data_IF_508089076665
#
_entry.id   IF_508089076665
#
_cell.length_a   1.000
_cell.length_b   1.000
_cell.length_c   1.000
_cell.angle_alpha   90.00
_cell.angle_beta   90.00
_cell.angle_gamma   90.00
#
_symmetry.space_group_name_H-M   'P 1'
#
loop_
_entity.id
_entity.type
_entity.pdbx_description
1 polymer ?
#
# COMPACT_ATOMS: atom_id res chain seq x y z
N UNK A 1 15.61 -1.13 3.97
CA UNK A 1 14.20 -1.74 3.25
C UNK A 1 13.72 -2.82 4.65
N UNK A 2 12.66 -2.31 5.10
CA UNK A 2 12.56 -3.49 6.51
C UNK A 2 11.61 -4.39 5.89
N UNK A 3 11.33 -5.83 5.64
CA UNK A 3 10.32 -6.30 5.14
C UNK A 3 8.91 -6.46 5.97
N UNK A 4 7.69 -5.83 5.54
CA UNK A 4 6.57 -5.92 5.61
C UNK A 4 6.25 -6.21 6.59
N UNK A 5 7.04 -5.19 7.77
CA UNK A 5 6.98 -4.57 9.05
C UNK A 5 5.31 -4.11 9.28
N UNK A 6 4.80 -2.92 8.58
CA UNK A 6 3.73 -2.79 8.48
C UNK A 6 2.87 -3.52 8.64
N UNK A 7 2.37 -4.50 7.66
CA UNK A 7 1.11 -5.52 7.49
C UNK A 7 1.92 -6.66 9.22
N UNK A 8 2.49 -6.74 9.27
CA UNK A 8 3.01 -7.72 10.62
C UNK A 8 2.72 -7.15 11.60
N UNK A 9 3.21 -5.57 11.62
CA UNK A 9 2.71 -4.93 13.47
C UNK A 9 1.32 -4.79 13.27
N UNK A 10 0.46 -4.34 12.40
CA UNK A 10 -1.13 -4.20 11.89
C UNK A 10 -1.84 -5.55 12.38
N UNK A 11 -1.02 -6.86 12.01
CA UNK A 11 -1.81 -7.90 12.40
C UNK A 11 -1.44 -8.49 13.96
N UNK A 12 -0.37 -8.28 14.10
CA UNK A 12 -0.05 -8.15 15.22
C UNK A 12 -1.31 -7.80 16.61
N UNK A 13 -1.40 -6.17 16.20
CA UNK A 13 -2.12 -5.32 16.84
C UNK A 13 -3.50 -6.30 17.15
N UNK A 14 -4.18 -6.59 15.64
CA UNK A 14 -5.38 -7.23 15.95
C UNK A 14 -5.12 -9.00 15.97
N UNK A 15 -4.01 -9.24 16.67
CA UNK A 15 -4.08 -10.49 17.78
C UNK A 15 -4.11 -11.91 16.68
N UNK A 16 -3.53 -11.86 14.94
CA UNK A 16 -3.09 -12.88 14.38
C UNK A 16 -4.27 -13.55 13.65
N UNK A 17 -5.80 -12.67 13.90
CA UNK A 17 -6.65 -13.06 13.21
C UNK A 17 -7.45 -12.12 12.08
N UNK A 18 -7.50 -12.22 10.88
CA UNK A 18 -8.34 -11.71 9.84
C UNK A 18 -9.74 -11.94 10.62
N UNK A 19 -10.10 -11.16 11.60
CA UNK A 19 -11.72 -11.50 11.94
C UNK A 19 -12.42 -10.06 11.63
N UNK A 20 -12.82 -10.13 10.82
CA UNK A 20 -14.01 -8.96 10.75
C UNK A 20 -14.97 -8.50 12.29
N UNK A 21 -14.53 -7.27 13.04
CA UNK A 21 -14.85 -7.26 13.82
C UNK A 21 -14.66 -7.13 15.46
N UNK A 22 -13.03 -7.28 15.67
CA UNK A 22 -12.71 -7.39 16.76
C UNK A 22 -11.37 -6.36 17.13
N UNK A 23 -12.01 -5.52 18.01
CA UNK A 23 -11.01 -4.31 18.49
C UNK A 23 -9.19 -4.50 19.18
N UNK A 24 -8.41 -5.05 18.16
CA UNK A 24 -6.96 -5.42 18.02
C UNK A 24 -6.74 -3.26 18.15
N UNK A 25 -6.16 -3.39 19.63
CA UNK A 25 -5.70 -1.58 19.03
C UNK A 25 -4.32 -1.40 18.71
N UNK A 26 -4.37 -0.93 17.76
CA UNK A 26 -3.02 -0.42 16.71
C UNK A 26 -2.66 0.42 18.07
N UNK A 27 -1.15 0.57 18.25
CA UNK A 27 -1.34 1.91 19.58
C UNK A 27 -0.52 2.90 18.57
N UNK A 28 -1.11 4.02 19.03
CA UNK A 28 -1.13 5.39 18.50
C UNK A 28 0.21 5.67 17.62
N UNK A 29 1.20 5.03 18.52
CA UNK A 29 2.80 5.42 18.12
C UNK A 29 2.85 4.52 16.69
N UNK A 30 2.29 2.79 16.44
CA UNK A 30 2.74 1.72 15.53
C UNK A 30 1.59 2.73 14.51
N UNK A 31 0.36 3.55 14.46
CA UNK A 31 -0.19 3.63 13.60
C UNK A 31 0.45 4.98 12.87
N UNK A 32 0.90 6.30 13.36
CA UNK A 32 1.77 7.07 12.88
C UNK A 32 2.93 6.38 12.32
N UNK A 33 4.01 5.21 12.72
CA UNK A 33 4.84 4.65 12.52
C UNK A 33 4.12 4.02 11.02
N UNK A 34 3.64 3.05 10.75
CA UNK A 34 2.80 2.41 9.84
C UNK A 34 2.71 3.51 8.70
N UNK A 35 1.77 4.52 9.21
CA UNK A 35 1.19 5.84 8.14
C UNK A 35 2.30 6.81 7.83
N UNK A 36 3.59 6.99 8.50
CA UNK A 36 4.64 7.53 7.75
C UNK A 36 4.84 6.67 6.64
N UNK A 37 5.35 5.22 6.87
CA UNK A 37 6.38 4.72 6.13
C UNK A 37 5.24 4.36 4.93
N UNK A 38 4.01 4.40 4.77
CA UNK A 38 3.24 4.07 3.82
C UNK A 38 3.10 5.73 2.88
N UNK A 39 3.32 6.86 3.35
CA UNK A 39 3.55 7.95 2.99
C UNK A 39 4.97 8.16 2.14
N UNK A 40 5.92 7.48 2.36
CA UNK A 40 7.73 7.23 1.89
C UNK A 40 7.71 5.97 1.44
N UNK A 41 6.58 5.35 1.17
CA UNK A 41 6.81 4.33 0.09
C UNK A 41 7.95 3.00 0.42
N UNK A 42 7.80 2.82 1.89
CA UNK A 42 8.68 2.27 2.74
C UNK A 42 7.78 0.81 3.32
N UNK A 43 6.67 0.44 3.15
CA UNK A 43 5.85 -0.53 3.50
C UNK A 43 6.18 -1.95 3.80
N UNK A 44 7.70 -2.17 2.40
CA UNK A 44 7.86 -3.56 2.06
C UNK A 44 7.01 -4.02 0.55
N UNK A 45 5.98 -3.43 0.05
CA UNK A 45 5.25 -3.98 -0.31
C UNK A 45 6.02 -3.11 -1.93
N UNK A 46 6.13 -3.52 -2.62
CA UNK A 46 7.03 -3.12 -3.69
C UNK A 46 6.05 -2.42 -4.66
N UNK A 47 4.88 -2.50 -5.28
CA UNK A 47 3.86 -1.81 -6.16
C UNK A 47 3.39 -0.67 -5.47
N UNK A 48 3.22 -1.17 -4.13
CA UNK A 48 2.41 0.42 -3.10
C UNK A 48 3.67 1.17 -3.08
N UNK A 49 4.72 0.86 -3.11
CA UNK A 49 6.59 2.06 -2.49
C UNK A 49 6.26 2.59 -3.97
N UNK A 50 6.04 1.80 -5.01
CA UNK A 50 6.22 2.25 -6.11
C UNK A 50 5.33 3.52 -6.47
N UNK A 51 4.19 2.84 -5.88
CA UNK A 51 3.32 3.78 -6.06
C UNK A 51 2.82 5.26 -5.19
N UNK A 52 3.79 5.73 -3.58
CA UNK A 52 3.64 6.36 -3.11
C UNK A 52 4.63 7.58 -3.26
N UNK A 53 6.13 6.46 -3.91
CA UNK A 53 6.94 7.08 -4.41
C UNK A 53 6.71 7.79 -5.46
N UNK A 54 6.16 7.87 -6.59
CA UNK A 54 5.65 7.95 -8.08
C UNK A 54 4.76 9.42 -7.61
N UNK A 55 3.73 9.33 -6.63
CA UNK A 55 3.20 10.29 -6.15
C UNK A 55 4.05 11.66 -5.41
N UNK A 56 4.75 11.33 -4.83
CA UNK A 56 5.58 12.52 -3.89
C UNK A 56 6.73 13.15 -5.22
N UNK A 57 7.13 12.53 -6.05
CA UNK A 57 7.98 12.65 -6.82
C UNK A 57 6.99 13.31 -8.10
N UNK A 58 5.84 13.14 -8.27
CA UNK A 58 5.47 13.60 -9.82
C UNK A 58 4.08 14.42 -9.27
N UNK A 59 3.73 14.58 -8.02
CA UNK A 59 2.15 14.24 -7.81
C UNK A 59 1.40 13.89 -8.47
N UNK A 60 1.29 12.53 -9.21
CA UNK A 60 0.62 11.58 -10.22
C UNK A 60 0.57 10.67 -10.33
N UNK A 61 -0.82 9.92 -9.45
CA UNK A 61 -0.38 8.19 -10.03
C UNK A 61 -1.46 7.80 -10.97
N UNK A 62 -1.38 6.92 -11.64
CA UNK A 62 -2.41 6.17 -12.26
C UNK A 62 -3.41 5.24 -11.20
N UNK A 63 -4.91 5.30 -11.90
CA UNK A 63 -6.01 5.21 -11.03
C UNK A 63 -6.06 3.73 -10.33
N UNK A 64 -5.50 2.92 -11.14
CA UNK A 64 -5.13 1.50 -10.42
C UNK A 64 -4.32 1.40 -9.54
N UNK A 65 -2.73 2.43 -9.23
CA UNK A 65 -1.97 2.41 -8.48
C UNK A 65 -2.67 2.82 -7.09
N UNK A 66 -3.59 4.12 -7.12
CA UNK A 66 -4.46 4.83 -6.46
C UNK A 66 -4.67 4.14 -5.64
N UNK A 67 -6.19 2.83 -6.24
CA UNK A 67 -7.09 1.81 -5.76
C UNK A 67 -5.87 1.12 -4.64
N UNK A 68 -4.73 0.57 -5.31
CA UNK A 68 -3.94 -0.32 -4.17
C UNK A 68 -3.41 0.50 -3.48
N UNK A 69 -2.99 1.02 -3.26
CA UNK A 69 -2.53 2.23 -2.24
C UNK A 69 -3.39 2.57 -1.51
N UNK A 70 -4.55 3.13 -1.78
CA UNK A 70 -5.87 3.26 -0.63
C UNK A 70 -6.06 2.02 -0.07
N UNK A 71 -6.73 0.50 -0.82
CA UNK A 71 -6.94 -0.41 -0.06
C UNK A 71 -6.23 -1.42 0.56
N UNK A 72 -4.69 -0.83 0.20
CA UNK A 72 -3.45 -1.23 1.46
C UNK A 72 -3.42 -0.73 2.79
N UNK A 73 -3.74 0.92 2.84
CA UNK A 73 -3.92 1.96 3.98
C UNK A 73 -4.96 1.11 4.40
N UNK A 74 -6.02 1.10 3.94
CA UNK A 74 -7.44 1.11 4.67
C UNK A 74 -7.57 -0.59 5.12
N UNK A 75 -7.43 -1.42 5.01
CA UNK A 75 -7.46 -3.35 4.66
C UNK A 75 -6.20 -4.10 5.63
N UNK A 76 -5.00 -3.69 4.45
CA UNK A 76 -3.85 -3.95 5.38
C UNK A 76 -3.47 -3.59 6.49
N UNK A 77 -2.99 -2.05 6.79
CA UNK A 77 -3.03 -1.65 7.85
C UNK A 77 -3.51 -1.04 8.33
N UNK A 78 -5.08 -1.27 8.31
CA UNK A 78 -5.87 -1.08 9.26
C UNK A 78 -6.08 0.56 9.58
N UNK A 79 -5.48 1.73 8.64
CA UNK A 79 -5.73 2.92 9.40
C UNK A 79 -6.95 4.19 8.56
N UNK A 80 -7.05 4.42 9.54
CA UNK A 80 -8.82 4.98 8.61
C UNK A 80 -8.63 6.24 7.61
N UNK A 81 -9.27 5.87 6.70
CA UNK A 81 -9.24 6.78 5.24
C UNK A 81 -9.07 7.86 4.69
N UNK A 82 -9.66 9.14 6.30
CA UNK A 82 -9.47 10.03 5.78
C UNK A 82 -7.95 10.73 6.25
N UNK A 83 -7.38 10.18 6.57
CA UNK A 83 -5.71 10.27 6.45
C UNK A 83 -5.36 10.41 5.27
N UNK A 84 -5.34 8.82 4.45
CA UNK A 84 -4.95 9.23 3.23
C UNK A 84 -5.51 9.88 2.58
N UNK A 85 -6.74 10.44 2.29
CA UNK A 85 -7.84 11.12 1.48
C UNK A 85 -7.21 12.30 1.95
N UNK A 86 -6.62 13.03 3.01
CA UNK A 86 -6.02 14.53 3.09
C UNK A 86 -4.47 14.45 2.47
N UNK A 87 -3.75 13.09 2.51
CA UNK A 87 -2.29 13.22 2.06
C UNK A 87 -2.28 13.41 0.64
N UNK A 88 -3.71 12.51 -0.03
CA UNK A 88 -4.02 12.84 -1.01
C UNK A 88 -4.25 13.87 -1.89
N UNK A 89 -5.17 14.32 -1.34
CA UNK A 89 -5.17 15.65 -1.44
C UNK A 89 -4.31 17.33 -1.70
N UNK A 90 -2.99 16.66 -0.42
CA UNK A 90 -2.11 17.76 -0.89
C UNK A 90 -1.13 17.27 -1.58
N UNK A 91 -1.20 16.43 -2.04
CA UNK A 91 0.32 15.55 -3.40
C UNK A 91 -0.69 15.79 -4.56
N UNK A 92 -1.76 15.65 -5.07
CA UNK A 92 -2.21 15.22 -6.20
C UNK A 92 -2.55 16.41 -7.32
N UNK A 93 -1.79 16.64 -7.96
CA UNK A 93 -1.53 17.79 -8.90
C UNK A 93 -3.28 17.53 -9.59
N UNK A 94 -3.72 16.67 -9.88
CA UNK A 94 -5.47 16.41 -10.68
C UNK A 94 -6.13 16.54 -9.16
N UNK A 95 -6.25 16.43 -8.14
CA UNK A 95 -6.12 16.43 -6.91
C UNK A 95 -7.78 17.35 -7.04
N UNK A 96 -9.27 15.90 -7.42
CA UNK A 96 -10.44 16.74 -7.25
C UNK A 96 -11.18 16.49 -5.60
N UNK A 97 -11.88 16.77 -5.48
CA UNK A 97 -12.57 16.92 -3.92
C UNK A 97 -13.70 15.66 -4.04
N UNK A 98 -14.75 15.07 -4.88
CA UNK A 98 -15.70 14.70 -5.15
C UNK A 98 -15.03 13.34 -5.57
N UNK A 99 -13.95 13.53 -7.13
CA UNK A 99 -13.36 11.85 -7.41
C UNK A 99 -12.41 11.01 -6.23
N UNK A 100 -11.69 12.11 -5.21
CA UNK A 100 -10.94 11.47 -4.33
C UNK A 100 -12.00 11.14 -3.23
N UNK A 101 -12.50 11.81 -2.64
CA UNK A 101 -13.85 11.26 -1.63
C UNK A 101 -14.10 10.27 -1.96
N UNK A 102 -15.17 10.15 -2.88
CA UNK A 102 -15.64 8.59 -3.24
C UNK A 102 -14.43 7.33 -3.42
N UNK A 103 -13.54 7.59 -3.95
CA UNK A 103 -12.64 6.51 -4.32
C UNK A 103 -11.76 6.44 -3.29
N UNK A 104 -11.57 6.56 -2.34
CA UNK A 104 -11.31 6.54 -0.58
C UNK A 104 -12.09 5.97 0.18
N UNK A 105 -14.08 6.42 -0.02
CA UNK A 105 -14.70 6.07 0.61
C UNK A 105 -14.97 4.46 -0.24
N UNK A 106 -14.97 4.44 -1.45
CA UNK A 106 -15.17 2.89 -2.21
C UNK A 106 -13.80 1.97 -1.40
N UNK A 107 -12.82 2.39 -1.24
CA UNK A 107 -11.78 1.64 -0.68
C UNK A 107 -12.30 1.07 0.66
N UNK A 108 -12.56 2.23 1.38
CA UNK A 108 -13.09 1.68 2.96
C UNK A 108 -14.49 1.09 3.00
N UNK A 109 -15.14 0.43 1.60
CA UNK A 109 -16.11 0.19 1.97
C UNK A 109 -17.69 0.97 2.68
N UNK A 110 -17.38 2.25 2.59
CA UNK A 110 -18.61 3.25 3.24
C UNK A 110 -18.83 3.86 1.75
N UNK A 111 -20.03 4.93 2.42
CA UNK A 111 -20.67 5.76 1.37
C UNK A 111 -21.75 5.10 -0.02
N UNK A 112 -22.17 5.79 -1.03
CA UNK A 112 -23.32 4.95 -1.66
C UNK A 112 -22.70 4.28 -3.01
N UNK A 113 -21.15 3.90 -3.64
CA UNK A 113 -21.44 3.06 -3.91
C UNK A 113 -20.07 2.13 -3.12
N UNK A 114 -20.55 1.72 -1.85
CA UNK A 114 -19.51 1.00 -1.01
C UNK A 114 -19.53 -0.06 -1.87
N UNK A 115 -17.99 -0.70 -1.92
CA UNK A 115 -18.02 -2.03 -2.41
C UNK A 115 -18.10 -3.13 -0.86
N UNK A 116 -18.29 -4.14 -1.53
CA UNK A 116 -18.80 -5.65 0.33
C UNK A 116 -17.43 -5.23 0.49
N UNK A 117 -17.35 -5.47 1.69
CA UNK A 117 -16.03 -5.45 3.33
C UNK A 117 -15.41 -6.81 2.76
N UNK A 118 -15.80 -7.68 2.35
CA UNK A 118 -14.72 -8.58 1.68
C UNK A 118 -13.76 -8.63 0.92
N UNK A 119 -14.39 -7.74 -0.14
CA UNK A 119 -13.35 -7.59 -1.10
C UNK A 119 -12.03 -6.60 -1.09
N UNK A 120 -10.47 -7.35 -1.00
CA UNK A 120 -9.56 -7.00 -0.68
C UNK A 120 -8.95 -7.26 -1.95
N UNK A 121 -8.03 -6.47 -1.97
CA UNK A 121 -7.00 -6.43 -3.50
C UNK A 121 -5.82 -6.79 -2.65
N UNK A 122 -5.46 -7.93 -2.90
CA UNK A 122 -4.21 -8.64 -2.56
C UNK A 122 -2.76 -8.16 -3.42
N UNK A 123 -1.86 -7.04 -2.95
CA UNK A 123 -1.27 -6.05 -3.40
C UNK A 123 -0.53 -7.14 -4.68
N UNK A 124 0.06 -8.19 -4.20
CA UNK A 124 0.94 -8.92 -4.72
C UNK A 124 0.62 -9.55 -6.22
N UNK A 125 -0.94 -10.47 -6.22
CA UNK A 125 -1.45 -10.06 -7.10
C UNK A 125 -2.12 -8.84 -8.31
N UNK A 126 -2.28 -8.07 -6.96
CA UNK A 126 -2.75 -6.81 -8.61
C UNK A 126 -1.56 -6.46 -9.27
N UNK A 127 0.22 -6.46 -8.32
CA UNK A 127 0.57 -6.02 -8.92
C UNK A 127 1.41 -6.80 -10.31
N UNK A 128 1.79 -8.49 -9.60
CA UNK A 128 1.75 -9.31 -11.19
C UNK A 128 0.71 -9.19 -12.31
N UNK A 129 -0.49 -8.50 -12.09
CA UNK A 129 -1.56 -8.78 -13.14
C UNK A 129 -1.01 -7.35 -13.63
N UNK A 130 -0.95 -6.18 -13.07
CA UNK A 130 -0.83 -4.77 -13.73
C UNK A 130 0.42 -4.30 -14.28
N UNK A 131 1.59 -4.89 -13.69
CA UNK A 131 2.79 -4.66 -13.73
C UNK A 131 3.96 -6.34 -14.13
N UNK A 132 3.54 -6.90 -15.36
CA UNK A 132 4.15 -8.24 -15.03
C UNK A 132 5.44 -8.43 -15.34
N UNK A 133 6.14 -7.43 -16.29
CA UNK A 133 7.43 -7.39 -15.99
C UNK A 133 8.03 -6.99 -14.94
N UNK A 134 7.57 -5.92 -14.34
CA UNK A 134 8.15 -5.34 -12.86
C UNK A 134 8.61 -3.49 -13.54
N UNK A 135 7.91 -3.05 -14.65
CA UNK A 135 8.70 -2.08 -15.25
C UNK A 135 8.24 -0.63 -14.52
N UNK A 136 7.74 -0.84 -13.90
CA UNK A 136 6.52 -0.02 -13.08
C UNK A 136 7.27 0.39 -11.50
N UNK A 137 7.77 -1.09 -11.30
CA UNK A 137 8.55 -0.95 -9.97
C UNK A 137 9.96 -0.65 -10.25
N UNK A 138 10.46 -1.08 -11.11
CA UNK A 138 11.96 -0.86 -11.34
C UNK A 138 12.32 1.08 -11.39
N UNK A 139 11.33 1.47 -12.09
CA UNK A 139 11.24 3.04 -12.17
C UNK A 139 11.26 3.66 -10.67
N UNK A 140 10.51 3.42 -10.13
CA UNK A 140 10.50 3.76 -9.08
C UNK A 140 11.03 3.46 -7.47
N UNK A 141 11.01 2.27 -7.56
CA UNK A 141 12.17 1.69 -6.74
C UNK A 141 13.35 1.11 -7.01
N UNK A 142 14.37 1.73 -7.52
CA UNK A 142 15.63 2.08 -7.95
C UNK A 142 16.20 0.57 -7.89
N UNK A 143 16.17 0.63 -6.26
CA UNK A 143 16.88 -0.32 -5.29
C UNK A 143 16.56 -2.17 -6.24
N UNK A 144 14.75 -2.41 -6.37
CA UNK A 144 14.83 -3.80 -6.72
C UNK A 144 15.06 -3.79 -8.15
N UNK A 145 15.80 -2.71 -8.96
CA UNK A 145 16.45 -2.77 -10.57
C UNK A 145 16.44 -3.72 -11.51
N UNK A 146 17.37 -4.89 -10.45
CA UNK A 146 18.03 -5.70 -10.99
C UNK A 146 17.27 -7.04 -10.90
N UNK A 147 16.13 -7.00 -9.64
CA UNK A 147 15.63 -8.44 -9.87
C UNK A 147 14.67 -8.93 -10.86
N UNK A 148 14.34 -10.31 -11.17
CA UNK A 148 14.02 -10.56 -12.19
C UNK A 148 12.67 -10.42 -12.03
N UNK A 149 11.51 -10.34 -12.92
CA UNK A 149 9.90 -10.23 -13.05
C UNK A 149 9.36 -11.07 -11.58
N UNK A 150 10.09 -12.10 -11.79
CA UNK A 150 9.23 -13.37 -10.68
C UNK A 150 9.48 -12.48 -9.06
N UNK A 151 10.57 -11.86 -9.21
CA UNK A 151 11.13 -11.97 -7.68
C UNK A 151 10.86 -10.33 -7.06
N UNK A 152 10.58 -9.46 -7.92
CA UNK A 152 10.72 -8.05 -7.73
C UNK A 152 9.21 -7.97 -7.55
N UNK A 153 8.21 -8.48 -7.85
CA UNK A 153 6.85 -8.09 -6.73
C UNK A 153 6.79 -8.86 -5.18
N UNK A 154 7.82 -9.76 -5.06
CA UNK A 154 7.78 -10.42 -3.47
C UNK A 154 9.07 -10.60 -3.43
N UNK A 155 9.92 -9.56 -3.39
CA UNK A 155 11.27 -9.72 -3.22
C UNK A 155 11.63 -10.19 -1.60
N UNK A 156 10.88 -10.53 -0.18
CA UNK A 156 10.63 -10.45 0.86
C UNK A 156 10.30 -12.15 0.78
N UNK A 157 9.94 -12.71 0.27
CA UNK A 157 8.86 -13.90 0.14
C UNK A 157 10.17 -14.58 -0.74
N UNK A 158 10.60 -14.22 -1.03
CA UNK A 158 10.67 -15.42 -2.82
C UNK A 158 12.86 -15.21 -2.11
N UNK A 159 12.96 -13.92 -2.05
CA UNK A 159 14.53 -13.92 -1.88
C UNK A 159 15.27 -14.83 -0.18
N UNK A 160 16.19 -15.14 -0.41
CA UNK A 160 16.55 -15.17 0.72
C UNK A 160 17.23 -14.18 1.92
N UNK A 161 17.65 -14.45 2.60
CA UNK A 161 17.88 -13.32 3.77
C UNK A 161 19.14 -12.85 3.29
N UNK A 162 20.12 -13.65 2.80
CA UNK A 162 21.97 -12.78 2.07
C UNK A 162 21.18 -12.24 0.60
N UNK A 163 20.46 -12.60 0.17
CA UNK A 163 20.06 -12.06 -1.30
C UNK A 163 19.24 -10.87 -0.93
N UNK A 164 18.36 -10.42 -0.10
CA UNK A 164 17.70 -9.28 0.38
C UNK A 164 19.09 -8.22 1.10
N UNK A 165 19.87 -8.86 1.81
CA UNK A 165 21.07 -7.85 2.58
C UNK A 165 21.82 -7.04 1.69
N UNK A 166 21.46 -7.54 0.35
CA UNK A 166 22.42 -7.04 -0.94
C UNK A 166 21.63 -6.01 -1.86
N UNK A 167 20.71 -5.84 -1.67
CA UNK A 167 19.99 -4.82 -2.35
C UNK A 167 19.79 -3.50 -1.54
#
# INVERSE_FOLDING_TARGET
IGGRQCVNAARKADGNKLQIGSKGIVSWIEELEMFQRWCEGRTGYPIVDAGMRQLNETGWMHNRVRMIVAMFLVKDLLINWPKGEKYFMQHLIDGDFANNNEGWQWCASSGADAQPNFRIFNPLLQSQKFDRDGIYIRKWVPELRNLSPKHIHDPYGLLSPKEFQQL
#
